data_IF_375644541193
#
_entry.id   IF_375644541193
#
_cell.length_a   1.000
_cell.length_b   1.000
_cell.length_c   1.000
_cell.angle_alpha   90.00
_cell.angle_beta   90.00
_cell.angle_gamma   90.00
#
_symmetry.space_group_name_H-M   'P 1'
#
loop_
_entity.id
_entity.type
_entity.pdbx_description
1 polymer ?
2 non-polymer ?
3 non-polymer ?
4 water ?
#
# COMPACT_ATOMS: atom_id res chain seq x y z
N UNK A 1 12.60 -3.14 38.85
CA UNK A 1 12.49 -3.74 40.18
C UNK A 1 13.25 -5.06 40.22
N UNK A 2 13.44 -5.59 41.42
CA UNK A 2 14.31 -6.73 41.63
C UNK A 2 13.81 -7.56 42.82
N UNK A 3 14.10 -8.85 42.82
CA UNK A 3 13.74 -9.66 43.98
C UNK A 3 14.94 -9.88 44.91
N UNK A 4 14.60 -9.91 46.18
CA UNK A 4 15.56 -9.91 47.28
C UNK A 4 15.79 -11.33 47.80
N UNK A 5 14.78 -12.19 47.66
CA UNK A 5 14.92 -13.60 47.95
C UNK A 5 14.35 -14.45 46.81
N UNK A 6 14.82 -15.69 46.74
CA UNK A 6 14.21 -16.77 45.96
C UNK A 6 12.69 -16.79 46.06
N UNK A 7 12.01 -16.54 44.94
CA UNK A 7 10.57 -16.34 44.94
C UNK A 7 9.93 -17.28 43.90
N UNK A 8 8.85 -17.96 44.28
CA UNK A 8 8.12 -18.76 43.33
C UNK A 8 7.78 -17.97 42.11
N UNK A 9 8.03 -18.55 40.94
CA UNK A 9 7.67 -17.90 39.68
C UNK A 9 6.26 -17.32 39.72
N UNK A 10 5.28 -18.08 40.19
CA UNK A 10 3.89 -17.67 40.14
C UNK A 10 3.53 -16.56 41.12
N UNK A 11 4.40 -16.26 42.08
CA UNK A 11 4.27 -15.03 42.88
C UNK A 11 4.78 -13.79 42.21
N UNK A 12 5.75 -13.93 41.31
CA UNK A 12 6.24 -12.75 40.63
C UNK A 12 5.28 -12.40 39.49
N UNK A 13 4.87 -13.42 38.73
CA UNK A 13 3.97 -13.25 37.55
C UNK A 13 2.60 -13.83 37.85
N UNK A 14 1.65 -12.99 38.29
CA UNK A 14 0.39 -13.56 38.75
C UNK A 14 -0.48 -14.05 37.59
N UNK A 15 -0.26 -13.52 36.38
CA UNK A 15 -0.94 -14.04 35.19
C UNK A 15 -0.47 -15.44 34.92
N UNK A 16 -1.39 -16.38 34.90
CA UNK A 16 -1.03 -17.78 34.75
C UNK A 16 -0.31 -18.11 33.44
N UNK A 17 -0.69 -17.45 32.35
CA UNK A 17 -0.04 -17.69 31.08
C UNK A 17 1.40 -17.17 31.08
N UNK A 18 1.59 -15.98 31.60
CA UNK A 18 2.92 -15.39 31.64
C UNK A 18 3.87 -16.11 32.58
N UNK A 19 3.38 -16.57 33.71
CA UNK A 19 4.15 -17.41 34.55
C UNK A 19 4.68 -18.61 33.78
N UNK A 20 3.83 -19.17 32.95
CA UNK A 20 4.15 -20.39 32.22
C UNK A 20 5.20 -20.06 31.15
N UNK A 21 5.00 -18.91 30.49
CA UNK A 21 6.00 -18.32 29.63
C UNK A 21 7.37 -18.19 30.30
N UNK A 22 7.41 -17.66 31.51
CA UNK A 22 8.70 -17.53 32.24
C UNK A 22 9.27 -18.88 32.68
N UNK A 23 8.40 -19.77 33.09
CA UNK A 23 8.81 -21.13 33.41
C UNK A 23 9.50 -21.86 32.23
N UNK A 24 8.95 -21.72 31.04
CA UNK A 24 9.51 -22.36 29.84
C UNK A 24 10.85 -21.71 29.45
N UNK A 25 10.91 -20.40 29.61
CA UNK A 25 12.06 -19.63 29.23
C UNK A 25 13.31 -20.06 30.05
N UNK A 26 13.10 -20.42 31.33
CA UNK A 26 14.16 -20.82 32.24
C UNK A 26 14.25 -22.34 32.46
N UNK A 27 13.40 -23.13 31.81
CA UNK A 27 13.43 -24.61 31.93
C UNK A 27 13.22 -25.09 33.35
N UNK A 28 12.19 -24.59 33.99
CA UNK A 28 11.85 -25.03 35.34
C UNK A 28 10.77 -26.10 35.24
N UNK A 29 10.67 -27.00 36.21
CA UNK A 29 9.63 -28.04 36.17
C UNK A 29 8.26 -27.40 36.31
N UNK A 30 8.15 -26.48 37.25
CA UNK A 30 6.88 -25.97 37.70
C UNK A 30 6.90 -24.47 37.90
N UNK A 31 5.76 -23.84 37.76
CA UNK A 31 5.59 -22.44 38.14
C UNK A 31 5.63 -22.20 39.63
N UNK A 32 5.63 -23.25 40.45
CA UNK A 32 5.82 -23.13 41.90
C UNK A 32 7.30 -22.98 42.26
N UNK A 33 8.19 -23.30 41.33
CA UNK A 33 9.61 -23.25 41.60
C UNK A 33 10.09 -21.84 41.89
N UNK A 34 10.90 -21.70 42.93
CA UNK A 34 11.59 -20.45 43.23
C UNK A 34 12.64 -20.07 42.17
N UNK A 35 12.77 -18.79 41.88
CA UNK A 35 13.87 -18.27 41.08
C UNK A 35 14.57 -17.10 41.77
N UNK A 36 15.79 -16.82 41.32
CA UNK A 36 16.65 -15.75 41.91
C UNK A 36 16.64 -14.56 40.95
N UNK A 37 16.97 -13.36 41.39
CA UNK A 37 17.10 -12.25 40.48
C UNK A 37 18.13 -12.52 39.41
N UNK A 38 19.20 -13.24 39.73
CA UNK A 38 20.22 -13.60 38.75
C UNK A 38 19.67 -14.37 37.55
N UNK A 39 18.81 -15.34 37.83
CA UNK A 39 18.12 -16.12 36.79
C UNK A 39 17.21 -15.24 35.95
N UNK A 40 16.48 -14.34 36.60
CA UNK A 40 15.62 -13.43 35.90
C UNK A 40 16.44 -12.51 35.02
N UNK A 41 17.63 -12.19 35.49
CA UNK A 41 18.56 -11.34 34.76
C UNK A 41 19.15 -11.99 33.54
N UNK A 42 19.12 -13.31 33.51
CA UNK A 42 19.63 -14.06 32.39
C UNK A 42 18.65 -13.94 31.20
N UNK A 43 17.48 -13.33 31.37
CA UNK A 43 16.48 -13.30 30.30
C UNK A 43 16.65 -12.06 29.46
N UNK A 44 17.11 -12.25 28.23
CA UNK A 44 17.22 -11.10 27.32
C UNK A 44 16.18 -11.13 26.17
N UNK A 45 15.38 -12.17 26.11
CA UNK A 45 14.46 -12.36 25.00
C UNK A 45 13.23 -13.11 25.49
N UNK A 46 12.04 -12.60 25.19
CA UNK A 46 10.80 -13.31 25.44
C UNK A 46 9.98 -13.31 24.17
N UNK A 47 9.66 -14.47 23.63
CA UNK A 47 8.78 -14.60 22.46
C UNK A 47 7.58 -15.40 22.86
N UNK A 48 6.48 -14.67 22.96
CA UNK A 48 5.30 -15.16 23.60
C UNK A 48 4.08 -14.60 22.88
N UNK A 49 4.14 -14.60 21.57
CA UNK A 49 2.99 -14.20 20.81
C UNK A 49 1.87 -15.18 21.04
N UNK A 50 0.65 -14.67 21.10
CA UNK A 50 -0.55 -15.54 21.13
C UNK A 50 -0.51 -16.57 22.23
N UNK A 51 -0.21 -16.12 23.43
CA UNK A 51 -0.10 -17.01 24.56
C UNK A 51 -1.17 -16.71 25.60
N UNK A 52 -2.20 -15.94 25.23
CA UNK A 52 -3.32 -15.68 26.13
C UNK A 52 -2.93 -14.91 27.44
N UNK A 53 -1.94 -14.04 27.35
CA UNK A 53 -1.49 -13.23 28.46
C UNK A 53 -2.42 -12.03 28.66
N UNK A 54 -3.01 -11.92 29.85
CA UNK A 54 -3.87 -10.79 30.27
C UNK A 54 -3.09 -9.64 30.90
N UNK A 55 -2.04 -10.01 31.63
CA UNK A 55 -1.16 -9.06 32.35
C UNK A 55 0.31 -9.49 32.31
N UNK A 56 1.22 -8.56 32.03
CA UNK A 56 2.67 -8.86 32.18
C UNK A 56 3.26 -8.39 33.53
N UNK A 57 2.42 -8.27 34.56
CA UNK A 57 2.95 -7.96 35.90
C UNK A 57 4.04 -8.89 36.25
N UNK A 58 5.15 -8.32 36.75
CA UNK A 58 6.34 -9.05 37.10
C UNK A 58 7.47 -8.89 36.09
N UNK A 59 7.12 -8.57 34.85
CA UNK A 59 8.13 -8.30 33.82
C UNK A 59 9.15 -7.22 34.19
N UNK A 60 8.77 -6.27 35.03
CA UNK A 60 9.72 -5.29 35.61
C UNK A 60 10.88 -5.92 36.39
N UNK A 61 10.77 -7.17 36.81
CA UNK A 61 11.89 -7.86 37.46
C UNK A 61 12.88 -8.48 36.46
N UNK A 62 12.73 -8.14 35.17
CA UNK A 62 13.55 -8.66 34.07
C UNK A 62 14.29 -7.51 33.31
N UNK A 63 15.18 -6.80 33.98
CA UNK A 63 15.72 -5.57 33.39
C UNK A 63 16.58 -5.76 32.14
N UNK A 64 17.02 -6.98 31.88
CA UNK A 64 17.92 -7.19 30.75
C UNK A 64 17.19 -7.55 29.43
N UNK A 65 15.87 -7.49 29.41
CA UNK A 65 15.14 -7.92 28.24
C UNK A 65 15.38 -6.92 27.11
N UNK A 66 15.80 -7.40 25.94
CA UNK A 66 16.00 -6.47 24.80
C UNK A 66 15.09 -6.70 23.60
N UNK A 67 14.48 -7.88 23.55
CA UNK A 67 13.65 -8.24 22.44
C UNK A 67 12.38 -8.83 23.05
N UNK A 68 11.22 -8.23 22.77
CA UNK A 68 10.02 -8.61 23.45
C UNK A 68 8.84 -8.76 22.48
N UNK A 69 8.44 -9.98 22.22
CA UNK A 69 7.28 -10.26 21.36
C UNK A 69 6.10 -10.70 22.20
N UNK A 70 5.10 -9.84 22.24
CA UNK A 70 3.89 -10.07 23.02
C UNK A 70 2.64 -9.90 22.16
N UNK A 71 2.83 -10.05 20.86
CA UNK A 71 1.74 -9.93 19.95
C UNK A 71 0.67 -10.94 20.15
N UNK A 72 -0.58 -10.49 19.97
CA UNK A 72 -1.75 -11.37 19.97
C UNK A 72 -2.14 -11.84 21.33
N UNK A 73 -1.91 -11.00 22.35
CA UNK A 73 -2.35 -11.38 23.66
C UNK A 73 -3.55 -10.54 24.04
N UNK A 74 -3.84 -10.47 25.32
CA UNK A 74 -4.96 -9.71 25.85
C UNK A 74 -4.55 -8.58 26.79
N UNK A 75 -3.42 -7.96 26.49
CA UNK A 75 -2.91 -6.90 27.33
C UNK A 75 -3.78 -5.65 27.20
N UNK A 76 -4.15 -5.08 28.35
CA UNK A 76 -4.84 -3.77 28.41
C UNK A 76 -3.87 -2.68 28.94
N UNK A 77 -2.84 -3.10 29.69
CA UNK A 77 -1.94 -2.20 30.46
C UNK A 77 -0.48 -2.64 30.19
N UNK A 78 0.39 -1.68 29.89
CA UNK A 78 1.77 -2.00 29.63
C UNK A 78 2.71 -1.18 30.51
N UNK A 79 2.21 -0.63 31.62
CA UNK A 79 3.01 0.30 32.43
C UNK A 79 4.18 -0.44 33.11
N UNK A 80 4.06 -1.75 33.30
CA UNK A 80 5.19 -2.58 33.76
C UNK A 80 6.43 -2.64 32.81
N UNK A 81 6.32 -2.04 31.63
CA UNK A 81 7.39 -2.03 30.63
C UNK A 81 8.33 -0.87 30.71
N UNK A 82 7.95 0.19 31.41
CA UNK A 82 8.64 1.46 31.22
C UNK A 82 10.09 1.52 31.68
N UNK A 83 10.49 0.73 32.67
CA UNK A 83 11.88 0.72 33.10
C UNK A 83 12.70 -0.33 32.32
N UNK A 84 12.11 -1.04 31.37
CA UNK A 84 12.91 -1.96 30.59
C UNK A 84 13.82 -1.25 29.56
N UNK A 85 14.82 -0.54 30.06
CA UNK A 85 15.60 0.38 29.21
C UNK A 85 16.42 -0.30 28.10
N UNK A 86 16.53 -1.63 28.12
CA UNK A 86 17.33 -2.32 27.11
C UNK A 86 16.53 -2.82 25.91
N UNK A 87 15.21 -2.62 25.95
CA UNK A 87 14.34 -2.93 24.81
C UNK A 87 14.78 -2.26 23.51
N UNK A 88 15.14 -3.10 22.54
CA UNK A 88 15.45 -2.68 21.19
C UNK A 88 14.29 -2.96 20.28
N UNK A 89 13.53 -3.99 20.59
CA UNK A 89 12.46 -4.48 19.73
C UNK A 89 11.23 -4.76 20.58
N UNK A 90 10.10 -4.15 20.26
CA UNK A 90 8.89 -4.35 21.07
C UNK A 90 7.66 -4.52 20.20
N UNK A 91 7.07 -5.68 20.32
CA UNK A 91 5.86 -6.01 19.61
C UNK A 91 4.69 -6.21 20.57
N UNK A 92 3.76 -5.23 20.55
CA UNK A 92 2.53 -5.27 21.29
C UNK A 92 1.29 -5.28 20.38
N UNK A 93 1.43 -5.74 19.14
CA UNK A 93 0.33 -5.72 18.19
C UNK A 93 -0.72 -6.72 18.57
N UNK A 94 -1.95 -6.47 18.17
CA UNK A 94 -3.08 -7.38 18.42
C UNK A 94 -3.32 -7.63 19.89
N UNK A 95 -3.43 -6.57 20.64
CA UNK A 95 -3.75 -6.75 22.03
C UNK A 95 -5.02 -5.93 22.16
N UNK A 96 -5.29 -5.42 23.36
CA UNK A 96 -6.45 -4.67 23.66
C UNK A 96 -6.08 -3.32 24.29
N UNK A 97 -5.06 -2.67 23.75
CA UNK A 97 -4.67 -1.37 24.32
C UNK A 97 -5.61 -0.28 23.85
N UNK A 98 -6.28 0.36 24.77
CA UNK A 98 -7.16 1.48 24.42
C UNK A 98 -6.49 2.87 24.56
N UNK A 99 -5.64 3.04 25.56
CA UNK A 99 -4.86 4.27 25.74
C UNK A 99 -3.40 3.94 26.04
N UNK A 100 -2.55 4.94 25.97
CA UNK A 100 -1.18 4.79 26.37
C UNK A 100 -0.99 5.80 27.48
N UNK A 101 -0.30 5.40 28.57
CA UNK A 101 -0.01 6.44 29.54
C UNK A 101 0.94 7.47 28.93
N UNK A 102 0.79 8.70 29.38
CA UNK A 102 1.65 9.81 28.98
C UNK A 102 3.13 9.37 28.83
N UNK A 103 3.75 8.85 29.91
CA UNK A 103 5.19 8.63 29.90
C UNK A 103 5.66 7.20 29.75
N UNK A 104 4.82 6.31 29.23
CA UNK A 104 5.14 4.89 29.22
C UNK A 104 6.41 4.51 28.43
N UNK A 105 6.79 5.27 27.41
CA UNK A 105 8.01 4.95 26.59
C UNK A 105 9.15 5.94 26.77
N UNK A 106 9.11 6.77 27.82
CA UNK A 106 10.09 7.83 27.98
C UNK A 106 11.50 7.33 28.37
N UNK A 107 11.64 6.02 28.67
CA UNK A 107 12.92 5.46 29.05
C UNK A 107 13.52 4.53 28.00
N UNK A 108 12.83 4.33 26.89
CA UNK A 108 13.27 3.31 25.93
C UNK A 108 14.13 3.89 24.82
N UNK A 109 15.27 4.46 25.19
CA UNK A 109 16.19 5.11 24.25
C UNK A 109 16.85 4.18 23.28
N UNK A 110 16.84 2.88 23.56
CA UNK A 110 17.43 1.91 22.63
C UNK A 110 16.43 1.30 21.65
N UNK A 111 15.17 1.69 21.80
CA UNK A 111 14.09 1.11 21.06
C UNK A 111 14.17 1.58 19.60
N UNK A 112 14.24 0.62 18.68
CA UNK A 112 14.36 0.90 17.25
C UNK A 112 13.12 0.47 16.50
N UNK A 113 12.39 -0.50 17.04
CA UNK A 113 11.20 -1.02 16.40
C UNK A 113 10.08 -1.15 17.42
N UNK A 114 8.95 -0.50 17.12
CA UNK A 114 7.76 -0.47 17.99
C UNK A 114 6.49 -0.77 17.20
N UNK A 115 5.91 -1.92 17.48
CA UNK A 115 4.68 -2.31 16.86
C UNK A 115 3.49 -2.22 17.84
N UNK A 116 2.63 -1.22 17.62
CA UNK A 116 1.39 -1.06 18.39
C UNK A 116 0.13 -1.35 17.55
N UNK A 117 0.29 -2.09 16.47
CA UNK A 117 -0.76 -2.23 15.47
C UNK A 117 -1.83 -3.17 15.94
N UNK A 118 -3.01 -3.01 15.37
CA UNK A 118 -4.15 -3.82 15.72
C UNK A 118 -4.50 -3.80 17.24
N UNK A 119 -4.43 -2.61 17.83
CA UNK A 119 -5.01 -2.38 19.15
C UNK A 119 -6.24 -1.47 18.99
N UNK A 120 -6.63 -0.73 20.01
CA UNK A 120 -7.77 0.12 19.87
C UNK A 120 -7.41 1.48 20.41
N UNK A 121 -6.24 1.95 20.07
CA UNK A 121 -5.92 3.31 20.41
C UNK A 121 -6.88 4.33 19.77
N UNK A 122 -7.48 5.18 20.58
CA UNK A 122 -8.26 6.28 20.06
C UNK A 122 -7.48 7.57 19.89
N UNK A 123 -6.42 7.77 20.67
CA UNK A 123 -5.54 8.92 20.52
C UNK A 123 -4.18 8.68 21.14
N UNK A 124 -3.26 9.57 20.84
CA UNK A 124 -1.92 9.49 21.34
C UNK A 124 -1.72 10.67 22.27
N UNK A 125 -1.13 10.44 23.48
CA UNK A 125 -0.75 11.61 24.28
C UNK A 125 0.38 12.39 23.62
N UNK A 126 0.33 13.70 23.78
CA UNK A 126 1.48 14.58 23.57
C UNK A 126 2.78 13.97 24.08
N UNK A 127 3.77 13.77 23.20
CA UNK A 127 5.09 13.41 23.67
C UNK A 127 5.22 11.96 24.08
N UNK A 128 4.29 11.09 23.71
CA UNK A 128 4.40 9.70 24.10
C UNK A 128 5.63 9.05 23.47
N UNK A 129 6.18 9.70 22.45
CA UNK A 129 7.30 9.19 21.66
C UNK A 129 8.42 10.16 21.67
N UNK A 130 8.41 11.06 22.62
CA UNK A 130 9.39 12.12 22.66
C UNK A 130 10.86 11.70 22.83
N UNK A 131 11.10 10.55 23.50
CA UNK A 131 12.45 10.06 23.85
C UNK A 131 12.95 8.85 23.07
N UNK A 132 12.21 8.45 22.03
CA UNK A 132 12.57 7.26 21.22
C UNK A 132 13.58 7.65 20.16
N UNK A 133 14.73 8.11 20.62
CA UNK A 133 15.79 8.61 19.76
C UNK A 133 16.22 7.56 18.71
N UNK A 134 16.25 6.29 19.14
CA UNK A 134 16.73 5.24 18.29
C UNK A 134 15.68 4.67 17.33
N UNK A 135 14.44 5.17 17.36
CA UNK A 135 13.38 4.49 16.64
C UNK A 135 13.49 4.64 15.13
N UNK A 136 13.35 3.51 14.42
CA UNK A 136 13.42 3.45 12.95
C UNK A 136 12.09 2.97 12.31
N UNK A 137 11.34 2.15 13.06
CA UNK A 137 10.09 1.63 12.61
C UNK A 137 9.03 1.77 13.66
N UNK A 138 7.94 2.48 13.28
CA UNK A 138 6.74 2.67 14.11
C UNK A 138 5.50 2.25 13.37
N UNK A 139 4.85 1.21 13.88
CA UNK A 139 3.68 0.68 13.25
C UNK A 139 2.46 0.94 14.12
N UNK A 140 1.56 1.79 13.65
CA UNK A 140 0.42 2.25 14.42
C UNK A 140 -0.91 1.86 13.75
N UNK A 141 -0.80 1.01 12.75
CA UNK A 141 -1.92 0.64 11.94
C UNK A 141 -2.91 -0.23 12.68
N UNK A 142 -4.11 -0.26 12.11
CA UNK A 142 -5.27 -0.96 12.63
C UNK A 142 -5.60 -0.55 14.07
N UNK A 143 -5.66 0.75 14.27
CA UNK A 143 -6.06 1.29 15.52
C UNK A 143 -7.28 2.16 15.25
N UNK A 144 -7.67 3.02 16.18
CA UNK A 144 -8.87 3.86 16.04
C UNK A 144 -8.50 5.34 16.14
N UNK A 145 -7.37 5.71 15.58
CA UNK A 145 -6.82 7.03 15.88
C UNK A 145 -7.58 7.98 15.03
N UNK A 146 -8.09 9.03 15.64
CA UNK A 146 -8.85 10.06 14.90
C UNK A 146 -8.13 11.38 14.69
N UNK A 147 -7.04 11.61 15.42
CA UNK A 147 -6.13 12.72 15.17
C UNK A 147 -4.71 12.35 15.64
N UNK A 148 -3.74 13.20 15.28
CA UNK A 148 -2.39 13.14 15.75
C UNK A 148 -2.09 14.50 16.36
N UNK A 149 -1.54 14.53 17.59
CA UNK A 149 -1.27 15.82 18.22
C UNK A 149 -0.15 16.48 17.53
N UNK A 150 -0.07 17.80 17.60
CA UNK A 150 1.07 18.53 17.02
C UNK A 150 2.40 17.97 17.62
N UNK A 151 3.39 17.76 16.75
CA UNK A 151 4.70 17.30 17.20
C UNK A 151 4.80 15.93 17.82
N UNK A 152 3.85 15.03 17.56
CA UNK A 152 3.92 13.68 18.15
C UNK A 152 5.10 12.83 17.67
N UNK A 153 5.64 13.20 16.49
CA UNK A 153 6.82 12.56 15.92
C UNK A 153 8.04 13.47 15.81
N UNK A 154 8.01 14.65 16.45
CA UNK A 154 9.00 15.66 16.16
C UNK A 154 10.41 15.26 16.57
N UNK A 155 10.56 14.21 17.37
CA UNK A 155 11.88 13.81 17.81
C UNK A 155 12.33 12.52 17.21
N UNK A 156 11.56 11.98 16.28
CA UNK A 156 11.92 10.72 15.69
C UNK A 156 12.71 10.89 14.39
N UNK A 157 13.86 11.55 14.50
CA UNK A 157 14.76 11.87 13.39
C UNK A 157 15.28 10.68 12.63
N UNK A 158 15.43 9.55 13.31
CA UNK A 158 15.93 8.33 12.67
C UNK A 158 14.83 7.48 12.02
N UNK A 159 13.59 7.95 12.04
CA UNK A 159 12.49 7.12 11.57
C UNK A 159 12.58 6.89 10.07
N UNK A 160 12.48 5.63 9.66
CA UNK A 160 12.43 5.28 8.25
C UNK A 160 11.08 4.72 7.79
N UNK A 161 10.35 4.05 8.68
CA UNK A 161 9.02 3.56 8.33
C UNK A 161 7.97 4.02 9.37
N UNK A 162 6.87 4.64 8.90
CA UNK A 162 5.77 5.06 9.75
C UNK A 162 4.47 4.61 9.10
N UNK A 163 3.79 3.68 9.75
CA UNK A 163 2.60 3.09 9.23
C UNK A 163 1.44 3.50 10.07
N UNK A 164 0.59 4.32 9.47
CA UNK A 164 -0.56 4.93 10.11
C UNK A 164 -1.87 4.50 9.46
N UNK A 165 -1.80 3.41 8.72
CA UNK A 165 -2.92 2.94 7.93
C UNK A 165 -3.99 2.29 8.80
N UNK A 166 -5.21 2.33 8.28
CA UNK A 166 -6.37 1.72 8.87
C UNK A 166 -6.55 2.29 10.21
N UNK A 167 -6.73 3.60 10.23
CA UNK A 167 -7.15 4.33 11.44
C UNK A 167 -8.36 5.16 11.03
N UNK A 168 -8.74 6.17 11.80
CA UNK A 168 -9.85 7.03 11.38
C UNK A 168 -9.39 8.48 11.37
N UNK A 169 -8.16 8.70 10.94
CA UNK A 169 -7.56 10.03 10.94
C UNK A 169 -8.31 10.96 9.97
N UNK A 170 -8.77 12.12 10.44
CA UNK A 170 -9.58 13.03 9.60
C UNK A 170 -8.87 14.28 9.12
N UNK A 171 -7.72 14.57 9.71
CA UNK A 171 -6.84 15.61 9.22
C UNK A 171 -5.43 15.33 9.72
N UNK A 172 -4.47 16.17 9.29
CA UNK A 172 -3.09 16.05 9.73
C UNK A 172 -2.69 17.44 10.15
N UNK A 173 -2.01 17.58 11.31
CA UNK A 173 -1.46 18.92 11.59
C UNK A 173 -0.30 19.24 10.64
N UNK A 174 -0.17 20.51 10.33
CA UNK A 174 0.70 20.94 9.24
C UNK A 174 2.16 20.54 9.35
N UNK A 175 2.74 20.66 10.54
CA UNK A 175 4.13 20.24 10.75
C UNK A 175 4.35 18.84 11.30
N UNK A 176 3.42 17.94 11.10
CA UNK A 176 3.43 16.71 11.88
C UNK A 176 4.54 15.79 11.46
N UNK A 177 5.04 16.01 10.24
CA UNK A 177 6.13 15.20 9.64
C UNK A 177 7.38 16.02 9.31
N UNK A 178 7.40 17.29 9.75
CA UNK A 178 8.50 18.24 9.58
C UNK A 178 9.94 17.72 9.84
N UNK A 179 10.09 16.80 10.81
CA UNK A 179 11.45 16.35 11.18
C UNK A 179 11.84 15.00 10.65
N UNK A 180 10.94 14.32 9.94
CA UNK A 180 11.19 12.96 9.51
C UNK A 180 12.00 12.94 8.22
N UNK A 181 13.17 13.57 8.28
CA UNK A 181 13.99 13.70 7.08
C UNK A 181 14.60 12.38 6.59
N UNK A 182 14.59 11.29 7.37
CA UNK A 182 15.10 9.99 6.92
C UNK A 182 14.02 8.97 6.54
N UNK A 183 12.76 9.41 6.58
CA UNK A 183 11.62 8.55 6.34
C UNK A 183 11.58 8.17 4.87
N UNK A 184 11.41 6.89 4.62
CA UNK A 184 11.36 6.40 3.28
C UNK A 184 10.00 5.85 2.92
N UNK A 185 9.26 5.34 3.91
CA UNK A 185 7.95 4.82 3.74
C UNK A 185 6.94 5.52 4.66
N UNK A 186 5.89 6.09 4.05
CA UNK A 186 4.83 6.71 4.82
C UNK A 186 3.50 6.17 4.38
N UNK A 187 2.87 5.36 5.22
CA UNK A 187 1.59 4.77 4.87
C UNK A 187 0.40 5.39 5.63
N UNK A 188 -0.37 6.23 4.94
CA UNK A 188 -1.60 6.87 5.47
C UNK A 188 -2.91 6.30 4.90
N UNK A 189 -2.83 5.14 4.29
CA UNK A 189 -3.96 4.56 3.60
C UNK A 189 -5.06 4.10 4.52
N UNK A 190 -6.29 4.08 3.99
CA UNK A 190 -7.47 3.62 4.72
C UNK A 190 -7.69 4.50 5.96
N UNK A 191 -7.72 5.81 5.73
CA UNK A 191 -8.09 6.76 6.78
C UNK A 191 -9.36 7.53 6.35
N UNK A 192 -9.67 8.64 7.01
CA UNK A 192 -10.80 9.49 6.59
C UNK A 192 -10.35 10.92 6.26
N UNK A 193 -9.16 11.05 5.68
CA UNK A 193 -8.61 12.37 5.35
C UNK A 193 -9.40 13.03 4.23
N UNK A 194 -9.71 14.31 4.41
CA UNK A 194 -10.45 15.08 3.42
C UNK A 194 -9.69 16.23 2.84
N UNK A 195 -8.48 16.42 3.31
CA UNK A 195 -7.66 17.49 2.84
C UNK A 195 -6.27 17.24 3.34
N UNK A 196 -5.31 17.87 2.65
CA UNK A 196 -3.96 17.95 3.15
C UNK A 196 -3.46 19.39 3.22
N UNK A 197 -2.83 19.76 4.36
CA UNK A 197 -2.27 21.12 4.44
C UNK A 197 -1.07 21.27 3.50
N UNK A 198 -0.92 22.42 2.83
CA UNK A 198 0.26 22.69 1.99
C UNK A 198 1.48 22.55 2.90
N UNK A 199 2.45 21.77 2.42
CA UNK A 199 3.70 21.62 3.15
C UNK A 199 3.71 20.57 4.20
N UNK A 200 2.75 19.68 4.20
CA UNK A 200 2.74 18.58 5.13
C UNK A 200 3.85 17.55 4.84
N UNK A 201 4.32 17.45 3.60
CA UNK A 201 5.37 16.47 3.24
C UNK A 201 6.70 17.13 2.79
N UNK A 202 6.72 18.45 2.91
CA UNK A 202 7.80 19.31 2.53
C UNK A 202 9.24 18.90 2.90
N UNK A 203 9.47 18.40 4.11
CA UNK A 203 10.84 18.07 4.49
C UNK A 203 11.18 16.59 4.28
N UNK A 204 10.31 15.86 3.59
CA UNK A 204 10.47 14.42 3.40
C UNK A 204 11.32 14.05 2.17
N UNK A 205 12.52 14.58 2.12
CA UNK A 205 13.39 14.39 0.97
C UNK A 205 13.87 12.95 0.66
N UNK A 206 13.71 12.03 1.61
CA UNK A 206 14.19 10.66 1.44
C UNK A 206 13.04 9.75 1.11
N UNK A 207 11.85 10.32 1.05
CA UNK A 207 10.67 9.50 0.93
C UNK A 207 10.63 8.86 -0.45
N UNK A 208 10.44 7.54 -0.46
CA UNK A 208 10.32 6.76 -1.69
C UNK A 208 8.95 6.16 -1.90
N UNK A 209 8.17 5.93 -0.84
CA UNK A 209 6.81 5.41 -0.96
C UNK A 209 5.86 6.22 -0.12
N UNK A 210 4.81 6.69 -0.78
CA UNK A 210 3.80 7.49 -0.15
C UNK A 210 2.46 6.90 -0.47
N UNK A 211 1.81 6.33 0.52
CA UNK A 211 0.52 5.70 0.28
C UNK A 211 -0.63 6.47 0.90
N UNK A 212 -1.51 7.02 0.05
CA UNK A 212 -2.61 7.86 0.50
C UNK A 212 -3.99 7.33 0.07
N UNK A 213 -4.02 6.07 -0.33
CA UNK A 213 -5.21 5.46 -0.83
C UNK A 213 -6.23 5.24 0.29
N UNK A 214 -7.45 4.95 -0.14
CA UNK A 214 -8.63 4.86 0.69
C UNK A 214 -8.76 6.02 1.71
N UNK A 215 -8.88 7.23 1.19
CA UNK A 215 -9.23 8.40 1.98
C UNK A 215 -10.36 9.11 1.28
N UNK A 216 -10.72 10.31 1.69
CA UNK A 216 -11.78 11.01 1.00
C UNK A 216 -11.29 12.36 0.46
N UNK A 217 -10.08 12.31 -0.14
CA UNK A 217 -9.42 13.51 -0.71
C UNK A 217 -10.11 13.96 -1.97
N UNK A 218 -10.29 15.26 -2.11
CA UNK A 218 -10.86 15.87 -3.30
C UNK A 218 -9.86 16.74 -4.06
N UNK A 219 -9.56 17.91 -3.49
CA UNK A 219 -8.54 18.74 -4.07
C UNK A 219 -7.23 18.49 -3.33
N UNK A 220 -6.15 19.01 -3.93
CA UNK A 220 -4.83 18.99 -3.33
C UNK A 220 -4.11 20.33 -3.52
N UNK A 221 -3.34 20.77 -2.51
CA UNK A 221 -2.48 21.94 -2.78
C UNK A 221 -1.52 21.60 -3.92
N UNK A 222 -1.33 22.53 -4.84
CA UNK A 222 -0.48 22.31 -6.02
C UNK A 222 0.90 21.79 -5.63
N UNK A 223 1.48 22.43 -4.62
CA UNK A 223 2.81 22.11 -4.14
C UNK A 223 3.01 20.90 -3.23
N UNK A 224 1.95 20.20 -2.84
CA UNK A 224 2.02 19.25 -1.73
C UNK A 224 3.03 18.07 -1.94
N UNK A 225 3.30 17.67 -3.19
CA UNK A 225 4.27 16.60 -3.48
C UNK A 225 5.63 17.07 -4.01
N UNK A 226 5.82 18.36 -4.18
CA UNK A 226 7.00 18.93 -4.83
C UNK A 226 8.40 18.60 -4.28
N UNK A 227 8.58 18.62 -2.97
CA UNK A 227 9.90 18.36 -2.45
C UNK A 227 10.19 16.85 -2.37
N UNK A 228 9.32 16.01 -2.95
CA UNK A 228 9.52 14.58 -2.86
C UNK A 228 10.39 14.02 -4.02
N UNK A 229 11.60 14.50 -4.08
CA UNK A 229 12.54 14.17 -5.15
C UNK A 229 12.92 12.70 -5.24
N UNK A 230 12.87 11.98 -4.16
CA UNK A 230 13.25 10.59 -4.22
C UNK A 230 12.05 9.65 -4.33
N UNK A 231 10.85 10.21 -4.45
CA UNK A 231 9.65 9.41 -4.49
C UNK A 231 9.65 8.51 -5.70
N UNK A 232 9.30 7.27 -5.45
CA UNK A 232 9.24 6.24 -6.45
C UNK A 232 7.81 5.71 -6.61
N UNK A 233 6.99 5.75 -5.56
CA UNK A 233 5.64 5.21 -5.62
C UNK A 233 4.66 6.14 -4.96
N UNK A 234 3.62 6.48 -5.71
CA UNK A 234 2.56 7.31 -5.19
C UNK A 234 1.26 6.56 -5.43
N UNK A 235 0.63 6.17 -4.33
CA UNK A 235 -0.67 5.57 -4.41
C UNK A 235 -1.71 6.54 -3.87
N UNK A 236 -2.56 7.01 -4.77
CA UNK A 236 -3.62 7.95 -4.44
C UNK A 236 -4.99 7.39 -4.72
N UNK A 237 -5.04 6.08 -4.92
CA UNK A 237 -6.24 5.45 -5.38
C UNK A 237 -7.32 5.38 -4.30
N UNK A 238 -8.54 5.12 -4.76
CA UNK A 238 -9.75 5.16 -3.92
C UNK A 238 -9.82 6.40 -3.08
N UNK A 239 -9.85 7.54 -3.75
CA UNK A 239 -10.11 8.83 -3.13
C UNK A 239 -11.22 9.46 -3.88
N UNK A 240 -11.43 10.75 -3.76
CA UNK A 240 -12.41 11.43 -4.60
C UNK A 240 -11.76 12.57 -5.40
N UNK A 241 -10.60 12.31 -5.97
CA UNK A 241 -9.80 13.36 -6.52
C UNK A 241 -10.45 13.98 -7.75
N UNK A 242 -10.34 15.29 -7.87
CA UNK A 242 -10.84 16.02 -9.00
C UNK A 242 -9.76 16.39 -10.01
N UNK A 243 -10.19 17.05 -11.07
CA UNK A 243 -9.30 17.59 -12.07
C UNK A 243 -8.41 18.65 -11.43
N UNK A 244 -8.92 19.28 -10.37
CA UNK A 244 -8.16 20.23 -9.56
C UNK A 244 -6.88 19.55 -9.10
N UNK A 245 -7.05 18.50 -8.31
CA UNK A 245 -5.95 17.76 -7.69
C UNK A 245 -4.89 17.19 -8.63
N UNK A 246 -5.18 17.19 -9.93
CA UNK A 246 -4.22 16.73 -10.95
C UNK A 246 -2.98 17.61 -11.16
N UNK A 247 -3.13 18.91 -10.90
CA UNK A 247 -2.04 19.87 -10.91
C UNK A 247 -0.88 19.40 -10.00
N UNK A 248 -1.25 19.01 -8.78
CA UNK A 248 -0.31 18.50 -7.79
C UNK A 248 0.38 17.21 -8.20
N UNK A 249 -0.38 16.32 -8.79
CA UNK A 249 0.13 15.04 -9.24
C UNK A 249 1.08 15.25 -10.43
N UNK A 250 0.69 16.11 -11.36
CA UNK A 250 1.55 16.55 -12.46
C UNK A 250 2.92 17.08 -12.00
N UNK A 251 2.90 17.90 -10.95
CA UNK A 251 4.12 18.41 -10.36
C UNK A 251 4.95 17.28 -9.70
N UNK A 252 4.30 16.30 -9.06
CA UNK A 252 5.07 15.14 -8.57
C UNK A 252 5.80 14.51 -9.77
N UNK A 253 5.08 14.31 -10.87
CA UNK A 253 5.64 13.68 -12.06
C UNK A 253 6.85 14.46 -12.61
N UNK A 254 6.75 15.78 -12.70
CA UNK A 254 7.88 16.65 -13.12
C UNK A 254 9.07 16.67 -12.15
N UNK A 255 8.81 16.79 -10.84
CA UNK A 255 9.87 16.94 -9.79
C UNK A 255 10.54 15.66 -9.29
N UNK A 256 9.84 14.54 -9.36
CA UNK A 256 10.38 13.27 -8.90
C UNK A 256 10.83 12.55 -10.14
N UNK A 257 12.12 12.64 -10.39
CA UNK A 257 12.69 12.17 -11.63
C UNK A 257 12.82 10.66 -11.64
N UNK A 258 12.54 10.01 -10.52
CA UNK A 258 12.56 8.56 -10.50
C UNK A 258 11.23 7.98 -9.90
N UNK A 259 10.14 8.74 -10.01
CA UNK A 259 8.80 8.22 -9.76
C UNK A 259 8.43 7.21 -10.86
N UNK A 260 8.19 5.98 -10.45
CA UNK A 260 7.94 4.87 -11.35
C UNK A 260 6.54 4.35 -11.35
N UNK A 261 5.78 4.57 -10.28
CA UNK A 261 4.44 4.02 -10.16
C UNK A 261 3.47 5.06 -9.67
N UNK A 262 2.40 5.22 -10.41
CA UNK A 262 1.37 6.16 -10.02
C UNK A 262 0.03 5.44 -9.98
N UNK A 263 -0.56 5.24 -8.79
CA UNK A 263 -1.81 4.46 -8.70
C UNK A 263 -2.90 5.46 -8.43
N UNK A 264 -3.83 5.59 -9.37
CA UNK A 264 -4.94 6.55 -9.22
C UNK A 264 -6.30 5.95 -9.44
N UNK A 265 -6.40 4.64 -9.29
CA UNK A 265 -7.63 3.94 -9.49
C UNK A 265 -8.73 4.46 -8.57
N UNK A 266 -9.97 4.40 -9.02
CA UNK A 266 -11.12 4.87 -8.23
C UNK A 266 -11.04 6.32 -7.74
N UNK A 267 -11.26 7.23 -8.70
CA UNK A 267 -11.21 8.68 -8.46
C UNK A 267 -12.11 9.40 -9.44
N UNK A 268 -12.17 10.72 -9.36
CA UNK A 268 -13.13 11.44 -10.20
C UNK A 268 -12.40 12.49 -11.05
N UNK A 269 -11.24 12.13 -11.58
CA UNK A 269 -10.41 13.14 -12.25
C UNK A 269 -10.97 13.60 -13.61
N UNK A 270 -11.69 12.71 -14.29
CA UNK A 270 -12.36 13.05 -15.54
C UNK A 270 -11.39 13.26 -16.65
N UNK A 271 -11.87 13.64 -17.82
CA UNK A 271 -10.95 13.90 -18.91
C UNK A 271 -10.10 15.15 -18.68
N UNK A 272 -10.63 16.16 -18.00
CA UNK A 272 -9.86 17.39 -17.79
C UNK A 272 -8.66 17.08 -16.91
N UNK A 273 -8.87 16.32 -15.83
CA UNK A 273 -7.79 15.84 -14.97
C UNK A 273 -6.77 14.99 -15.71
N UNK A 274 -7.23 14.04 -16.50
CA UNK A 274 -6.31 13.24 -17.33
C UNK A 274 -5.47 14.08 -18.25
N UNK A 275 -6.02 15.14 -18.80
CA UNK A 275 -5.26 15.95 -19.74
C UNK A 275 -4.12 16.63 -18.99
N UNK A 276 -4.40 17.16 -17.82
CA UNK A 276 -3.37 17.71 -16.94
C UNK A 276 -2.21 16.74 -16.69
N UNK A 277 -2.52 15.47 -16.41
CA UNK A 277 -1.49 14.46 -16.25
C UNK A 277 -0.80 14.19 -17.59
N UNK A 278 -1.56 14.28 -18.67
CA UNK A 278 -0.96 14.03 -19.97
C UNK A 278 0.13 15.06 -20.27
N UNK A 279 -0.16 16.33 -20.01
CA UNK A 279 0.75 17.43 -20.32
C UNK A 279 1.99 17.38 -19.44
N UNK A 280 1.88 16.75 -18.27
CA UNK A 280 3.05 16.46 -17.47
C UNK A 280 3.90 15.37 -18.11
N UNK A 281 3.26 14.34 -18.64
CA UNK A 281 3.99 13.25 -19.32
C UNK A 281 4.52 13.61 -20.72
N UNK A 282 4.00 14.68 -21.33
CA UNK A 282 4.51 15.16 -22.63
C UNK A 282 5.86 15.87 -22.48
N UNK A 283 6.41 15.90 -21.28
CA UNK A 283 7.71 16.52 -21.07
C UNK A 283 8.81 15.47 -21.18
N UNK A 284 9.82 15.74 -22.04
CA UNK A 284 11.04 14.94 -22.13
C UNK A 284 11.56 14.56 -20.76
N UNK A 285 11.95 13.30 -20.60
CA UNK A 285 12.55 12.85 -19.35
C UNK A 285 11.63 12.25 -18.32
N UNK A 286 10.37 11.96 -18.63
CA UNK A 286 9.59 11.19 -17.67
C UNK A 286 10.22 9.79 -17.52
N UNK A 287 10.17 9.27 -16.29
CA UNK A 287 10.62 7.91 -15.96
C UNK A 287 9.50 6.98 -15.48
N UNK A 288 8.24 7.40 -15.70
CA UNK A 288 7.11 6.64 -15.16
C UNK A 288 6.90 5.29 -15.88
N UNK A 289 6.76 4.21 -15.12
CA UNK A 289 6.71 2.85 -15.66
C UNK A 289 5.30 2.27 -15.60
N UNK A 290 4.56 2.57 -14.53
CA UNK A 290 3.25 2.02 -14.30
C UNK A 290 2.27 3.12 -13.99
N UNK A 291 1.14 3.10 -14.70
CA UNK A 291 0.12 4.07 -14.47
C UNK A 291 -1.25 3.44 -14.32
N UNK A 292 -1.96 3.75 -13.24
CA UNK A 292 -3.30 3.23 -13.07
C UNK A 292 -4.39 4.28 -13.00
N UNK A 293 -5.20 4.36 -14.06
CA UNK A 293 -6.29 5.32 -14.14
C UNK A 293 -7.65 4.62 -14.30
N UNK A 294 -7.73 3.42 -13.77
CA UNK A 294 -8.98 2.70 -13.71
C UNK A 294 -10.04 3.51 -12.96
N UNK A 295 -11.29 3.46 -13.44
CA UNK A 295 -12.43 4.14 -12.77
C UNK A 295 -12.05 5.52 -12.41
N UNK A 296 -11.66 6.28 -13.40
CA UNK A 296 -11.33 7.66 -13.21
C UNK A 296 -12.27 8.53 -13.98
N UNK A 297 -13.42 7.95 -14.34
CA UNK A 297 -14.44 8.61 -15.12
C UNK A 297 -13.87 9.17 -16.42
N UNK A 298 -13.08 8.33 -17.07
CA UNK A 298 -12.43 8.72 -18.31
C UNK A 298 -13.39 8.61 -19.49
N UNK A 299 -13.07 9.26 -20.60
CA UNK A 299 -13.87 9.16 -21.83
C UNK A 299 -13.01 8.74 -23.01
N UNK A 300 -13.61 8.50 -24.16
CA UNK A 300 -12.91 8.32 -25.43
C UNK A 300 -12.00 9.50 -25.80
N UNK A 301 -12.34 10.71 -25.36
CA UNK A 301 -11.49 11.84 -25.62
C UNK A 301 -10.29 11.85 -24.69
N UNK A 302 -10.46 11.49 -23.41
CA UNK A 302 -9.30 11.27 -22.53
C UNK A 302 -8.37 10.23 -23.11
N UNK A 303 -8.93 9.31 -23.89
CA UNK A 303 -8.14 8.31 -24.63
C UNK A 303 -7.32 8.90 -25.75
N UNK A 304 -7.86 9.89 -26.45
CA UNK A 304 -7.03 10.55 -27.43
C UNK A 304 -5.83 11.12 -26.69
N UNK A 305 -6.07 11.79 -25.59
CA UNK A 305 -5.03 12.49 -24.88
C UNK A 305 -4.01 11.54 -24.28
N UNK A 306 -4.49 10.40 -23.79
CA UNK A 306 -3.62 9.40 -23.19
C UNK A 306 -2.77 8.73 -24.27
N UNK A 307 -3.33 8.61 -25.46
CA UNK A 307 -2.57 8.12 -26.59
C UNK A 307 -1.42 9.06 -26.95
N UNK A 308 -1.62 10.37 -26.84
CA UNK A 308 -0.55 11.34 -27.07
C UNK A 308 0.58 11.07 -26.07
N UNK A 309 0.21 10.89 -24.81
CA UNK A 309 1.18 10.59 -23.77
C UNK A 309 1.94 9.29 -24.03
N UNK A 310 1.26 8.22 -24.45
CA UNK A 310 1.92 6.94 -24.75
C UNK A 310 2.96 7.03 -25.86
N UNK A 311 2.72 7.93 -26.82
CA UNK A 311 3.66 8.12 -27.93
C UNK A 311 4.95 8.73 -27.44
N UNK A 312 4.85 9.64 -26.45
CA UNK A 312 6.04 10.36 -25.90
C UNK A 312 6.64 9.70 -24.67
N UNK A 313 5.81 9.15 -23.81
CA UNK A 313 6.28 8.61 -22.51
C UNK A 313 6.60 7.14 -22.64
N UNK A 314 7.73 6.86 -23.28
CA UNK A 314 8.08 5.52 -23.60
C UNK A 314 8.84 4.80 -22.49
N UNK A 315 8.83 5.26 -21.23
CA UNK A 315 9.28 4.39 -20.16
C UNK A 315 8.09 3.61 -19.62
N UNK A 316 6.90 4.00 -20.06
CA UNK A 316 5.65 3.49 -19.54
C UNK A 316 5.40 2.11 -20.11
N UNK A 317 5.38 1.12 -19.22
CA UNK A 317 5.26 -0.25 -19.61
C UNK A 317 3.93 -0.85 -19.21
N UNK A 318 3.33 -0.36 -18.13
CA UNK A 318 2.10 -0.96 -17.66
C UNK A 318 0.99 0.08 -17.43
N UNK A 319 -0.12 -0.08 -18.13
CA UNK A 319 -1.21 0.89 -18.09
C UNK A 319 -2.56 0.23 -17.79
N UNK A 320 -3.24 0.78 -16.80
CA UNK A 320 -4.55 0.33 -16.37
C UNK A 320 -5.59 1.39 -16.65
N UNK A 321 -6.54 1.02 -17.51
CA UNK A 321 -7.70 1.88 -17.81
C UNK A 321 -9.06 1.21 -17.50
N UNK A 322 -9.05 0.11 -16.73
CA UNK A 322 -10.26 -0.58 -16.31
C UNK A 322 -11.39 0.33 -15.78
N UNK A 323 -12.61 -0.17 -15.88
CA UNK A 323 -13.82 0.52 -15.36
C UNK A 323 -13.96 1.99 -15.82
N UNK A 324 -13.74 2.22 -17.11
CA UNK A 324 -13.97 3.52 -17.74
C UNK A 324 -14.77 3.29 -19.02
N UNK A 325 -15.58 4.28 -19.37
CA UNK A 325 -16.43 4.20 -20.54
C UNK A 325 -15.63 4.57 -21.77
N UNK A 326 -14.93 3.59 -22.30
CA UNK A 326 -13.91 3.81 -23.33
C UNK A 326 -14.41 3.50 -24.73
N UNK A 327 -15.19 2.44 -24.87
CA UNK A 327 -15.84 2.14 -26.15
C UNK A 327 -14.91 1.76 -27.29
N UNK A 328 -15.51 1.60 -28.48
CA UNK A 328 -14.74 1.33 -29.68
C UNK A 328 -13.86 2.53 -30.07
N UNK A 329 -14.34 3.75 -29.87
CA UNK A 329 -13.56 4.92 -30.29
C UNK A 329 -12.35 5.09 -29.39
N UNK A 330 -12.54 4.91 -28.09
CA UNK A 330 -11.41 4.95 -27.17
C UNK A 330 -10.38 3.83 -27.42
N UNK A 331 -10.87 2.62 -27.66
CA UNK A 331 -9.98 1.55 -28.08
C UNK A 331 -9.19 1.96 -29.32
N UNK A 332 -9.85 2.45 -30.36
CA UNK A 332 -9.15 2.91 -31.59
C UNK A 332 -8.05 3.93 -31.29
N UNK A 333 -8.29 4.88 -30.39
CA UNK A 333 -7.26 5.87 -30.05
C UNK A 333 -6.02 5.24 -29.41
N UNK A 334 -6.22 4.25 -28.56
CA UNK A 334 -5.11 3.55 -27.88
C UNK A 334 -4.30 2.64 -28.80
N UNK A 335 -4.98 2.10 -29.80
CA UNK A 335 -4.37 1.19 -30.77
C UNK A 335 -3.42 2.00 -31.65
N UNK A 336 -3.75 3.28 -31.86
CA UNK A 336 -2.89 4.19 -32.59
C UNK A 336 -1.57 4.32 -31.86
N UNK A 337 -1.62 4.39 -30.53
CA UNK A 337 -0.40 4.49 -29.75
C UNK A 337 0.35 3.15 -29.71
N UNK A 338 -0.37 2.04 -29.70
CA UNK A 338 0.25 0.71 -29.72
C UNK A 338 1.07 0.43 -30.97
N UNK A 339 0.65 1.00 -32.10
CA UNK A 339 1.31 0.82 -33.39
C UNK A 339 2.26 1.95 -33.73
N UNK A 340 2.44 2.90 -32.83
CA UNK A 340 3.40 3.97 -33.02
C UNK A 340 4.84 3.46 -32.78
N UNK A 341 5.73 3.65 -33.77
CA UNK A 341 7.16 3.41 -33.58
C UNK A 341 7.69 3.87 -32.20
N UNK A 342 8.10 2.90 -31.41
CA UNK A 342 8.69 3.18 -30.14
C UNK A 342 7.71 3.11 -29.02
N UNK A 343 6.55 2.47 -29.22
CA UNK A 343 5.65 2.15 -28.09
C UNK A 343 6.34 1.09 -27.26
N UNK A 344 6.31 1.27 -25.97
CA UNK A 344 7.08 0.42 -25.14
C UNK A 344 6.17 -0.39 -24.16
N UNK A 345 4.87 -0.20 -24.32
CA UNK A 345 3.85 -0.78 -23.45
C UNK A 345 3.77 -2.31 -23.55
N UNK A 346 3.79 -2.94 -22.38
CA UNK A 346 3.89 -4.39 -22.23
C UNK A 346 2.59 -4.99 -21.72
N UNK A 347 1.97 -4.27 -20.81
CA UNK A 347 0.78 -4.71 -20.17
C UNK A 347 -0.29 -3.64 -20.26
N UNK A 348 -1.45 -4.04 -20.78
CA UNK A 348 -2.64 -3.17 -20.89
C UNK A 348 -3.86 -3.85 -20.34
N UNK A 349 -4.55 -3.14 -19.47
CA UNK A 349 -5.74 -3.64 -18.85
C UNK A 349 -6.92 -2.77 -19.31
N UNK A 350 -7.84 -3.39 -20.03
CA UNK A 350 -9.05 -2.71 -20.44
C UNK A 350 -10.30 -3.45 -19.98
N UNK A 351 -10.28 -3.95 -18.77
CA UNK A 351 -11.39 -4.78 -18.37
C UNK A 351 -12.56 -3.86 -17.96
N UNK A 352 -13.77 -4.34 -18.20
CA UNK A 352 -15.01 -3.59 -17.92
C UNK A 352 -14.91 -2.16 -18.47
N UNK A 353 -14.72 -2.10 -19.77
CA UNK A 353 -14.54 -0.83 -20.45
C UNK A 353 -15.62 -0.60 -21.49
N UNK A 354 -16.73 -1.32 -21.39
CA UNK A 354 -17.80 -1.23 -22.40
C UNK A 354 -17.32 -1.61 -23.80
N UNK A 355 -16.46 -2.61 -23.87
CA UNK A 355 -15.88 -2.98 -25.14
C UNK A 355 -16.82 -3.89 -25.86
N UNK A 356 -17.11 -3.54 -27.11
CA UNK A 356 -17.96 -4.32 -28.01
C UNK A 356 -17.15 -5.10 -29.04
N UNK A 357 -17.87 -5.81 -29.91
CA UNK A 357 -17.30 -6.43 -31.10
C UNK A 357 -16.49 -5.46 -31.96
N UNK A 358 -17.08 -4.29 -32.23
CA UNK A 358 -16.48 -3.25 -33.05
C UNK A 358 -15.17 -2.74 -32.41
N UNK A 359 -15.10 -2.78 -31.08
CA UNK A 359 -13.90 -2.45 -30.32
C UNK A 359 -12.87 -3.56 -30.38
N UNK A 360 -13.32 -4.81 -30.50
CA UNK A 360 -12.40 -5.93 -30.72
C UNK A 360 -11.80 -5.84 -32.11
N UNK A 361 -12.63 -5.51 -33.09
CA UNK A 361 -12.15 -5.27 -34.45
C UNK A 361 -11.03 -4.22 -34.52
N UNK A 362 -11.12 -3.18 -33.69
CA UNK A 362 -10.09 -2.14 -33.67
C UNK A 362 -8.81 -2.70 -33.01
N UNK A 363 -8.99 -3.45 -31.91
CA UNK A 363 -7.90 -4.08 -31.17
C UNK A 363 -7.21 -5.16 -31.98
N UNK A 364 -7.98 -5.81 -32.85
CA UNK A 364 -7.46 -6.87 -33.71
C UNK A 364 -6.26 -6.37 -34.52
N UNK A 365 -6.37 -5.15 -35.01
CA UNK A 365 -5.30 -4.49 -35.78
C UNK A 365 -3.95 -4.38 -35.07
N UNK A 366 -3.97 -4.14 -33.76
CA UNK A 366 -2.74 -4.14 -32.95
C UNK A 366 -2.21 -5.54 -32.77
N UNK A 367 -3.09 -6.47 -32.40
CA UNK A 367 -2.69 -7.84 -32.11
C UNK A 367 -2.18 -8.61 -33.31
N UNK A 368 -2.33 -8.04 -34.53
CA UNK A 368 -1.94 -8.62 -35.84
C UNK A 368 -0.44 -8.58 -36.14
N UNK A 369 0.24 -7.63 -35.52
CA UNK A 369 1.60 -7.28 -35.90
C UNK A 369 2.47 -7.08 -34.69
N UNK A 370 3.78 -7.05 -34.91
CA UNK A 370 4.78 -7.06 -33.85
C UNK A 370 4.76 -5.79 -32.98
N UNK A 371 4.46 -5.93 -31.71
CA UNK A 371 4.53 -4.80 -30.80
C UNK A 371 5.16 -5.27 -29.51
N UNK A 372 5.31 -4.34 -28.57
CA UNK A 372 5.85 -4.66 -27.29
C UNK A 372 4.76 -5.21 -26.35
N UNK A 373 3.51 -5.18 -26.81
CA UNK A 373 2.40 -5.61 -25.99
C UNK A 373 2.46 -7.12 -25.71
N UNK A 374 2.64 -7.48 -24.46
CA UNK A 374 2.71 -8.88 -24.09
C UNK A 374 1.52 -9.36 -23.29
N UNK A 375 0.86 -8.45 -22.57
CA UNK A 375 -0.23 -8.85 -21.70
C UNK A 375 -1.40 -7.87 -21.81
N UNK A 376 -2.56 -8.44 -22.15
CA UNK A 376 -3.76 -7.69 -22.37
C UNK A 376 -4.96 -8.28 -21.60
N UNK A 377 -5.62 -7.47 -20.79
CA UNK A 377 -6.84 -7.88 -20.09
C UNK A 377 -8.07 -7.25 -20.71
N UNK A 378 -8.93 -8.07 -21.29
CA UNK A 378 -10.22 -7.59 -21.75
C UNK A 378 -11.35 -8.23 -20.94
N UNK A 379 -11.11 -8.58 -19.68
CA UNK A 379 -12.15 -9.28 -18.93
C UNK A 379 -13.35 -8.36 -18.67
N UNK A 380 -14.50 -8.93 -18.25
CA UNK A 380 -15.67 -8.13 -17.88
C UNK A 380 -16.13 -7.18 -19.02
N UNK A 381 -16.05 -7.66 -20.25
CA UNK A 381 -16.45 -6.90 -21.43
C UNK A 381 -17.37 -7.81 -22.20
N UNK A 382 -18.45 -7.28 -22.73
CA UNK A 382 -19.38 -8.06 -23.51
C UNK A 382 -18.90 -8.01 -24.97
N UNK A 383 -17.73 -8.60 -25.18
CA UNK A 383 -17.09 -8.51 -26.47
C UNK A 383 -17.92 -9.28 -27.45
N UNK A 384 -18.41 -10.44 -27.04
CA UNK A 384 -19.18 -11.31 -27.92
C UNK A 384 -18.29 -12.28 -28.67
N UNK A 385 -18.89 -13.29 -29.29
CA UNK A 385 -18.04 -14.33 -29.87
C UNK A 385 -17.45 -13.94 -31.22
N UNK A 386 -18.09 -13.06 -31.98
CA UNK A 386 -17.40 -12.45 -33.14
C UNK A 386 -16.33 -11.45 -32.72
N UNK A 387 -16.49 -10.87 -31.55
CA UNK A 387 -15.44 -10.06 -30.97
C UNK A 387 -14.19 -10.89 -30.71
N UNK A 388 -14.39 -11.99 -29.98
CA UNK A 388 -13.32 -12.94 -29.69
C UNK A 388 -12.65 -13.50 -30.94
N UNK A 389 -13.47 -13.84 -31.95
CA UNK A 389 -12.98 -14.46 -33.19
C UNK A 389 -12.15 -13.48 -34.01
N UNK A 390 -12.34 -12.19 -33.80
CA UNK A 390 -11.48 -11.22 -34.45
C UNK A 390 -10.14 -11.19 -33.76
N UNK A 391 -10.16 -11.27 -32.44
CA UNK A 391 -8.93 -11.26 -31.65
C UNK A 391 -8.13 -12.47 -32.06
N UNK A 392 -8.81 -13.61 -32.04
CA UNK A 392 -8.24 -14.87 -32.47
C UNK A 392 -7.62 -14.85 -33.87
N UNK A 393 -8.36 -14.32 -34.84
CA UNK A 393 -7.91 -14.24 -36.26
C UNK A 393 -6.63 -13.38 -36.39
N UNK A 394 -6.56 -12.30 -35.58
CA UNK A 394 -5.37 -11.44 -35.50
C UNK A 394 -4.17 -12.12 -34.85
N UNK A 395 -4.42 -12.89 -33.78
CA UNK A 395 -3.36 -13.66 -33.07
C UNK A 395 -2.75 -14.84 -33.85
N UNK A 396 -3.48 -15.38 -34.82
CA UNK A 396 -2.95 -16.43 -35.69
C UNK A 396 -2.14 -15.88 -36.86
N UNK A 397 -1.99 -14.56 -36.95
CA UNK A 397 -1.06 -14.00 -37.91
C UNK A 397 0.34 -14.35 -37.41
N UNK A 398 1.22 -14.78 -38.33
CA UNK A 398 2.58 -15.09 -37.93
C UNK A 398 3.22 -13.89 -37.21
N UNK A 399 2.85 -12.66 -37.62
CA UNK A 399 3.28 -11.42 -36.95
C UNK A 399 3.06 -11.30 -35.43
N UNK A 400 2.00 -11.92 -34.92
CA UNK A 400 1.58 -11.68 -33.53
C UNK A 400 2.67 -11.91 -32.47
N UNK A 401 2.64 -11.12 -31.39
CA UNK A 401 3.60 -11.23 -30.27
C UNK A 401 3.02 -11.23 -28.86
N UNK A 402 1.71 -11.05 -28.73
CA UNK A 402 1.07 -11.17 -27.42
C UNK A 402 1.41 -12.50 -26.75
N UNK A 403 1.58 -12.46 -25.44
CA UNK A 403 1.90 -13.68 -24.66
C UNK A 403 0.76 -14.17 -23.80
N UNK A 404 -0.03 -13.23 -23.28
CA UNK A 404 -1.10 -13.47 -22.31
C UNK A 404 -2.36 -12.67 -22.71
N UNK A 405 -3.51 -13.35 -22.71
CA UNK A 405 -4.78 -12.74 -23.08
C UNK A 405 -5.78 -13.11 -22.02
N UNK A 406 -6.47 -12.13 -21.48
CA UNK A 406 -7.50 -12.41 -20.50
C UNK A 406 -8.87 -12.03 -21.09
N UNK A 407 -9.74 -13.04 -21.18
CA UNK A 407 -11.14 -12.88 -21.60
C UNK A 407 -12.03 -13.44 -20.49
N UNK A 408 -11.59 -13.41 -19.25
CA UNK A 408 -12.44 -13.85 -18.17
C UNK A 408 -13.74 -13.08 -18.19
N UNK A 409 -14.87 -13.78 -18.00
CA UNK A 409 -16.17 -13.12 -17.83
C UNK A 409 -16.53 -12.22 -19.02
N UNK A 410 -16.39 -12.73 -20.22
CA UNK A 410 -16.76 -11.94 -21.38
C UNK A 410 -18.07 -12.42 -22.02
N UNK A 411 -18.99 -12.98 -21.23
CA UNK A 411 -20.28 -13.48 -21.74
C UNK A 411 -20.18 -14.39 -22.95
N UNK A 412 -19.26 -15.35 -22.90
CA UNK A 412 -19.10 -16.32 -23.98
C UNK A 412 -19.59 -17.66 -23.49
N UNK A 413 -19.95 -18.52 -24.44
CA UNK A 413 -20.44 -19.88 -24.12
C UNK A 413 -19.31 -20.91 -24.11
N UNK A 414 -19.49 -21.99 -23.35
CA UNK A 414 -18.57 -23.14 -23.42
C UNK A 414 -18.20 -23.51 -24.86
N UNK A 415 -19.17 -23.46 -25.74
CA UNK A 415 -18.94 -23.74 -27.16
C UNK A 415 -17.87 -22.81 -27.73
N UNK A 416 -17.97 -21.51 -27.39
CA UNK A 416 -17.05 -20.50 -27.91
C UNK A 416 -15.70 -20.61 -27.22
N UNK A 417 -15.72 -20.73 -25.90
CA UNK A 417 -14.51 -20.92 -25.08
C UNK A 417 -13.59 -21.98 -25.64
N UNK A 418 -14.13 -23.18 -25.83
CA UNK A 418 -13.39 -24.30 -26.41
C UNK A 418 -12.89 -23.93 -27.80
N UNK A 419 -13.78 -23.48 -28.67
CA UNK A 419 -13.36 -23.05 -30.03
C UNK A 419 -12.29 -21.93 -30.04
N UNK A 420 -12.20 -21.14 -28.97
CA UNK A 420 -11.10 -20.18 -28.80
C UNK A 420 -9.82 -20.85 -28.30
N UNK A 421 -9.89 -21.60 -27.19
CA UNK A 421 -8.72 -22.32 -26.65
C UNK A 421 -8.18 -23.33 -27.68
N UNK A 422 -9.08 -23.81 -28.54
CA UNK A 422 -8.69 -24.65 -29.66
C UNK A 422 -7.64 -23.90 -30.46
N UNK A 423 -8.05 -22.89 -31.22
CA UNK A 423 -7.14 -22.16 -32.07
C UNK A 423 -5.99 -21.46 -31.32
N UNK A 424 -6.05 -21.35 -29.97
CA UNK A 424 -4.89 -20.92 -29.12
C UNK A 424 -3.63 -21.46 -29.71
N UNK A 425 -3.58 -22.80 -29.78
CA UNK A 425 -2.39 -23.58 -30.12
C UNK A 425 -1.61 -22.98 -31.26
N UNK A 426 -2.33 -22.59 -32.31
CA UNK A 426 -1.70 -22.03 -33.51
C UNK A 426 -0.89 -20.72 -33.35
N UNK A 427 -1.23 -19.88 -32.37
CA UNK A 427 -0.55 -18.58 -32.15
C UNK A 427 0.73 -18.75 -31.31
N UNK A 428 1.86 -18.95 -31.98
CA UNK A 428 3.09 -19.44 -31.34
C UNK A 428 3.57 -18.63 -30.16
N UNK A 429 3.42 -17.31 -30.23
CA UNK A 429 3.91 -16.44 -29.16
C UNK A 429 3.05 -16.44 -27.88
N UNK A 430 1.76 -16.79 -28.03
CA UNK A 430 0.80 -16.79 -26.93
C UNK A 430 0.82 -18.06 -26.07
N UNK A 431 1.22 -17.95 -24.80
CA UNK A 431 1.19 -19.13 -23.91
C UNK A 431 0.44 -18.92 -22.60
N UNK A 432 -0.57 -18.08 -22.64
CA UNK A 432 -1.49 -17.95 -21.52
C UNK A 432 -2.82 -17.36 -21.99
N UNK A 433 -3.90 -17.81 -21.37
CA UNK A 433 -5.24 -17.59 -21.90
C UNK A 433 -6.20 -17.81 -20.75
N UNK A 434 -6.93 -16.78 -20.36
CA UNK A 434 -7.89 -16.95 -19.28
C UNK A 434 -9.28 -16.89 -19.87
N UNK A 435 -10.08 -17.91 -19.57
CA UNK A 435 -11.42 -18.07 -20.10
C UNK A 435 -12.49 -18.30 -19.03
N UNK A 436 -12.12 -18.29 -17.75
CA UNK A 436 -13.06 -18.62 -16.68
C UNK A 436 -14.20 -17.60 -16.57
N UNK A 437 -15.21 -17.98 -15.80
CA UNK A 437 -16.45 -17.20 -15.59
C UNK A 437 -17.17 -16.75 -16.86
N UNK A 438 -17.02 -17.48 -17.97
CA UNK A 438 -17.79 -17.16 -19.18
C UNK A 438 -19.19 -17.78 -19.12
N UNK A 439 -19.25 -19.10 -19.04
CA UNK A 439 -20.47 -19.81 -18.63
C UNK A 439 -20.24 -20.72 -17.40
N UNK A 440 -19.00 -20.80 -16.88
CA UNK A 440 -18.70 -21.63 -15.69
C UNK A 440 -17.87 -20.90 -14.63
N UNK A 441 -18.56 -20.14 -13.78
CA UNK A 441 -17.94 -19.44 -12.65
C UNK A 441 -18.26 -20.10 -11.33
#
# INVERSE_FOLDING_TARGET
ATITVSTPIKQIFPDDAFAETIKANLKKKSVTDAVTQNELNSIDQIIANNSDIKSVQGIQYLPNVRYLALGGNKLHDISALKELTNLGWLNLSNNQLETLPQGVFEKLTNLTTLNLSNNQLTSLPQGVFERLASLTTLNLSNNQLTSLPQGVFERLTNLTTLNLSNNQLTSLPQGVFERLTNLTTLNLSNNQLTSLPQGVFERLTSLTTLNLSNNQLTSLPDGVFERLTNLKTLNLSNNQLTKEACRAVANALKQAASLHELHLSNNNIGEEGAAELVEALLHPGSTLETLDLSNCNLTKEACREIARALKQATTLHELHLSNNNIGEEGAAELVEALLHPGSTLETLDLSNCNLTKEACREIARALKQATTLHELHLSNNNIGEEGAAELVEALLHPGSTLETLDLSNCNLTKEACREIARALKQATSLHELHLSNNNIG
#
